data_IF_391626520209
#
_entry.id   IF_391626520209
#
_cell.length_a   1.000
_cell.length_b   1.000
_cell.length_c   1.000
_cell.angle_alpha   90.00
_cell.angle_beta   90.00
_cell.angle_gamma   90.00
#
_symmetry.space_group_name_H-M   'P 1'
#
loop_
_entity.id
_entity.type
_entity.pdbx_description
1 polymer ?
#
# COMPACT_ATOMS: atom_id res chain seq x y z
N UNK A 1 -11.39 -10.42 19.78
CA UNK A 1 -9.98 -9.26 19.16
C UNK A 1 -10.68 -9.17 17.90
N UNK A 2 -10.91 -8.00 17.41
CA UNK A 2 -11.07 -7.57 16.21
C UNK A 2 -9.85 -7.24 15.13
N UNK A 3 -9.31 -8.69 14.27
CA UNK A 3 -7.75 -8.65 13.59
C UNK A 3 -8.83 -7.80 12.13
N UNK A 4 -8.11 -7.10 11.40
CA UNK A 4 -8.30 -6.64 10.09
C UNK A 4 -6.95 -6.39 9.20
N UNK A 5 -7.20 -6.13 7.91
CA UNK A 5 -5.86 -5.66 6.92
C UNK A 5 -6.46 -4.33 6.86
N UNK A 6 -4.69 -3.62 6.77
CA UNK A 6 -4.95 -2.03 6.71
C UNK A 6 -4.06 -2.01 5.45
N UNK A 7 -4.48 -1.65 4.00
CA UNK A 7 -3.43 -1.16 2.83
C UNK A 7 -2.63 0.01 3.19
N UNK A 8 -1.14 0.44 3.41
CA UNK A 8 -0.94 1.34 2.64
C UNK A 8 -0.55 1.85 1.87
N UNK A 9 -0.95 2.88 0.89
CA UNK A 9 -0.24 3.33 -0.16
C UNK A 9 0.87 4.21 0.17
N UNK A 10 2.01 4.01 -0.46
CA UNK A 10 3.53 4.35 -0.67
C UNK A 10 3.70 5.29 -1.87
N UNK A 11 3.85 6.54 -2.19
CA UNK A 11 4.54 7.01 -2.69
C UNK A 11 6.24 6.92 -2.91
N UNK A 12 6.98 6.86 -4.05
CA UNK A 12 8.32 6.53 -4.01
C UNK A 12 9.01 7.14 -5.01
N UNK A 13 9.81 7.98 -4.65
CA UNK A 13 10.68 9.27 -5.93
C UNK A 13 12.40 8.53 -5.47
N UNK A 14 12.76 8.29 -6.36
CA UNK A 14 14.28 7.83 -6.10
C UNK A 14 14.83 9.02 -6.58
N UNK A 15 14.69 9.72 -7.14
CA UNK A 15 15.49 11.18 -7.52
C UNK A 15 15.34 12.19 -6.61
N UNK A 16 14.21 12.08 -5.31
CA UNK A 16 14.18 12.69 -4.16
C UNK A 16 15.04 11.99 -3.14
N UNK A 17 14.52 11.13 -3.29
CA UNK A 17 15.01 9.85 -1.78
C UNK A 17 14.32 9.43 -1.39
N UNK A 18 12.55 9.84 -1.82
CA UNK A 18 11.19 9.95 -1.48
C UNK A 18 10.91 8.64 -1.08
N UNK A 19 10.47 8.25 -0.01
CA UNK A 19 9.83 6.98 0.53
C UNK A 19 8.64 7.78 1.75
N UNK A 20 7.07 8.22 1.16
CA UNK A 20 6.35 8.77 1.93
C UNK A 20 5.02 7.99 1.61
N UNK A 21 4.00 7.44 2.87
CA UNK A 21 3.25 6.80 2.93
C UNK A 21 2.17 8.37 2.70
N UNK A 22 1.06 7.66 2.06
CA UNK A 22 0.19 8.93 1.48
C UNK A 22 -0.97 8.56 2.15
N UNK A 23 -2.01 7.26 2.05
CA UNK A 23 -3.05 6.93 2.29
C UNK A 23 -3.26 5.58 3.29
N UNK A 24 -4.17 4.95 4.16
CA UNK A 24 -4.41 4.29 4.55
C UNK A 24 -5.85 3.57 4.73
N UNK A 25 -5.90 2.33 3.95
CA UNK A 25 -7.26 1.81 3.69
C UNK A 25 -7.47 0.63 4.42
N UNK A 26 -8.57 0.76 5.40
CA UNK A 26 -9.19 -0.45 6.03
C UNK A 26 -10.11 -1.40 5.37
N UNK A 27 -9.06 -2.73 4.65
CA UNK A 27 -9.28 -3.96 3.75
C UNK A 27 -11.09 -4.65 4.40
N UNK A 28 -11.91 -4.70 4.00
CA UNK A 28 -13.26 -5.13 4.57
C UNK A 28 -13.76 -6.40 4.26
N UNK A 29 -13.35 -6.78 2.68
CA UNK A 29 -13.58 -8.20 2.43
C UNK A 29 -11.80 -8.84 2.09
N UNK A 30 -11.39 -9.46 3.05
CA UNK A 30 -10.22 -10.26 3.59
C UNK A 30 -10.17 -11.61 2.04
N UNK A 31 -11.26 -11.70 1.54
CA UNK A 31 -10.83 -12.94 0.64
C UNK A 31 -10.33 -12.85 -0.62
N UNK A 32 -9.75 -11.07 -1.41
CA UNK A 32 -9.80 -10.84 -2.46
C UNK A 32 -8.49 -9.27 -1.82
N UNK A 33 -7.79 -10.05 -1.10
CA UNK A 33 -6.69 -9.01 -0.82
C UNK A 33 -5.49 -8.16 -1.94
N UNK A 34 -5.06 -8.81 -3.10
CA UNK A 34 -4.67 -8.42 -3.78
C UNK A 34 -5.10 -7.73 -4.89
N UNK A 35 -6.76 -8.45 -5.03
CA UNK A 35 -7.65 -7.10 -5.95
C UNK A 35 -7.85 -5.81 -5.47
N UNK A 36 -8.33 -5.87 -3.65
CA UNK A 36 -8.04 -4.61 -2.85
C UNK A 36 -7.10 -3.68 -2.99
N UNK A 37 -5.97 -4.48 -3.06
CA UNK A 37 -4.55 -3.62 -2.78
C UNK A 37 -3.86 -2.96 -4.41
N UNK A 38 -4.48 -3.50 -5.25
CA UNK A 38 -4.64 -3.17 -6.81
C UNK A 38 -5.31 -2.30 -6.81
N UNK A 39 -6.33 -1.78 -6.24
CA UNK A 39 -7.64 -1.27 -6.57
C UNK A 39 -6.94 0.13 -5.76
N UNK A 40 -6.54 -0.13 -4.56
CA UNK A 40 -5.89 1.33 -4.07
C UNK A 40 -4.18 1.73 -4.39
N UNK A 41 -3.60 0.72 -5.03
CA UNK A 41 -2.62 1.69 -5.90
C UNK A 41 -2.60 2.27 -7.33
N UNK A 42 -3.23 1.70 -7.85
CA UNK A 42 -4.51 2.36 -9.11
C UNK A 42 -4.99 3.86 -8.65
N UNK A 43 -6.00 3.68 -7.57
CA UNK A 43 -6.41 5.29 -6.92
C UNK A 43 -5.47 6.15 -6.69
N UNK A 44 -4.67 5.83 -5.84
CA UNK A 44 -3.67 6.72 -5.48
C UNK A 44 -2.35 7.09 -6.20
N UNK A 45 -2.25 6.29 -7.59
CA UNK A 45 -0.75 6.20 -8.36
C UNK A 45 0.18 5.76 -7.64
N UNK A 46 0.37 4.68 -7.01
CA UNK A 46 1.40 4.57 -5.57
C UNK A 46 1.63 3.69 -6.32
N UNK A 47 3.45 3.53 -6.44
CA UNK A 47 4.21 2.58 -6.89
C UNK A 47 4.17 1.69 -5.61
N UNK A 48 3.71 1.70 -4.24
CA UNK A 48 4.10 0.40 -3.33
C UNK A 48 2.86 0.59 -2.55
N UNK A 49 2.45 -0.54 -2.38
CA UNK A 49 1.12 -0.74 -1.37
C UNK A 49 1.73 -1.86 -0.46
N UNK A 50 1.61 -1.34 1.34
CA UNK A 50 1.74 -2.14 2.19
C UNK A 50 0.93 -2.64 2.91
N UNK A 51 0.82 -3.91 2.80
CA UNK A 51 -0.29 -4.74 3.67
C UNK A 51 -0.10 -5.24 4.87
N UNK A 52 -0.79 -4.79 5.75
CA UNK A 52 -0.38 -5.03 7.56
C UNK A 52 -1.60 -5.49 7.80
N UNK A 53 -1.15 -6.78 8.60
CA UNK A 53 -2.34 -7.16 9.75
C UNK A 53 -2.09 -6.35 10.90
N UNK A 54 -3.56 -5.91 11.07
CA UNK A 54 -3.76 -4.95 12.78
C UNK A 54 -4.36 -5.78 13.75
N UNK A 55 -4.24 -6.53 14.97
CA UNK A 55 -4.71 -7.00 15.86
C UNK A 55 -4.67 -6.45 17.34
N UNK A 56 -5.65 -5.59 17.75
CA UNK A 56 -5.72 -4.57 18.76
C UNK A 56 -4.98 -3.65 18.13
N UNK A 57 -4.04 -3.34 19.04
CA UNK A 57 -3.01 -2.40 19.18
C UNK A 57 -1.64 -2.23 18.02
N UNK A 58 -1.39 -3.48 17.65
CA UNK A 58 -0.56 -4.21 17.02
C UNK A 58 -0.96 -4.01 15.49
N UNK A 59 0.28 -3.29 14.81
CA UNK A 59 0.14 -3.06 13.80
C UNK A 59 1.85 -4.21 12.49
N UNK A 60 1.14 -5.19 11.98
CA UNK A 60 2.47 -5.89 11.34
C UNK A 60 2.29 -6.34 10.22
N UNK A 61 3.47 -5.63 9.70
CA UNK A 61 3.94 -5.67 8.03
C UNK A 61 3.80 -7.02 7.76
N UNK A 62 2.47 -7.45 6.88
CA UNK A 62 2.66 -9.15 5.86
C UNK A 62 2.92 -9.22 4.78
N UNK A 63 2.95 -8.11 3.43
CA UNK A 63 3.15 -8.07 2.45
C UNK A 63 4.10 -6.87 2.11
N UNK A 64 4.66 -6.80 0.81
CA UNK A 64 4.64 -5.20 0.16
C UNK A 64 4.38 -5.56 -1.33
N UNK A 65 3.43 -5.21 -1.96
CA UNK A 65 3.50 -5.30 -3.25
C UNK A 65 4.10 -3.85 -4.20
N UNK A 66 4.18 -4.07 -5.35
CA UNK A 66 5.15 -3.57 -6.28
C UNK A 66 4.20 -3.11 -7.01
N UNK A 67 3.72 -1.80 -8.08
CA UNK A 67 3.40 -1.83 -9.07
C UNK A 67 4.36 -0.99 -10.17
N UNK A 68 4.54 -1.24 -10.74
CA UNK A 68 5.74 -0.74 -11.77
C UNK A 68 5.28 0.35 -12.36
N UNK A 69 4.00 0.21 -12.92
CA UNK A 69 3.06 0.78 -13.66
C UNK A 69 3.23 2.42 -12.95
N UNK A 70 2.93 2.31 -11.82
CA UNK A 70 3.05 3.64 -11.01
C UNK A 70 4.41 4.18 -10.52
N UNK A 71 5.50 4.13 -10.76
CA UNK A 71 6.56 4.40 -10.39
C UNK A 71 7.07 5.61 -11.46
N UNK A 72 7.23 6.48 -10.61
CA UNK A 72 8.00 8.02 -11.41
C UNK A 72 8.70 7.72 -12.24
N UNK A 73 8.91 8.04 -13.34
CA UNK A 73 9.14 7.57 -14.69
C UNK A 73 9.62 8.72 -14.82
N UNK A 74 10.39 9.85 -13.61
CA UNK A 74 11.05 11.01 -13.86
C UNK A 74 12.34 10.38 -14.27
N UNK A 75 12.43 11.05 -15.57
CA UNK A 75 13.40 10.93 -16.89
C UNK A 75 13.37 12.44 -17.35
N UNK A 76 14.09 13.20 -17.14
CA UNK A 76 15.08 14.23 -17.56
C UNK A 76 16.18 15.10 -16.51
#
# INVERSE_FOLDING_TARGET
MLSYYLAVTVDVCEHNKLYEHMNEYQIKDSVNLDGEVAKYAKQDIAPIVELYECVGAKKKLIKKYQFKEYECKCNS
#
